data_IF_413142384227
#
_entry.id   IF_413142384227
#
_cell.length_a   1.000
_cell.length_b   1.000
_cell.length_c   1.000
_cell.angle_alpha   90.00
_cell.angle_beta   90.00
_cell.angle_gamma   90.00
#
_symmetry.space_group_name_H-M   'P 1'
#
loop_
_entity.id
_entity.type
_entity.pdbx_description
1 polymer ?
#
# COMPACT_ATOMS: atom_id res chain seq x y z
N UNK A 1 17.97 -12.83 37.67
CA UNK A 1 16.62 -12.51 37.08
C UNK A 1 16.75 -11.85 35.37
N UNK A 2 16.58 -13.00 34.13
CA UNK A 2 17.09 -12.54 33.04
C UNK A 2 15.21 -12.13 32.53
N UNK A 3 15.53 -10.41 32.60
CA UNK A 3 14.23 -10.03 31.13
C UNK A 3 14.38 -10.56 30.05
N UNK A 4 12.94 -11.48 29.83
CA UNK A 4 13.05 -11.81 28.52
C UNK A 4 12.30 -10.51 27.62
N UNK A 5 13.60 -9.46 27.31
CA UNK A 5 12.87 -8.50 26.69
C UNK A 5 11.82 -8.86 25.28
N UNK A 6 10.58 -8.46 25.06
CA UNK A 6 9.83 -8.83 23.70
C UNK A 6 10.49 -9.07 22.29
N UNK A 7 10.35 -10.48 22.33
CA UNK A 7 10.82 -11.07 20.85
C UNK A 7 10.24 -9.82 19.87
N UNK A 8 11.01 -8.89 19.66
CA UNK A 8 10.56 -8.39 18.18
C UNK A 8 10.50 -8.74 16.88
N UNK A 9 9.21 -8.84 16.31
CA UNK A 9 8.46 -9.70 15.33
C UNK A 9 9.69 -9.35 14.03
N UNK A 10 10.59 -10.17 13.52
CA UNK A 10 11.52 -9.71 12.77
C UNK A 10 10.93 -9.51 11.30
N UNK A 11 11.65 -9.07 10.55
CA UNK A 11 11.20 -8.38 9.40
C UNK A 11 10.20 -9.49 8.61
N UNK A 12 10.61 -10.67 8.85
CA UNK A 12 9.58 -12.00 8.12
C UNK A 12 8.26 -11.46 8.45
N UNK A 13 8.00 -11.68 10.30
CA UNK A 13 7.36 -11.29 10.91
C UNK A 13 5.63 -10.32 10.20
N UNK A 14 6.37 -9.39 10.07
CA UNK A 14 5.59 -7.97 9.63
C UNK A 14 4.74 -8.59 7.85
N UNK A 15 6.05 -9.22 7.35
CA UNK A 15 5.68 -9.47 5.50
C UNK A 15 4.47 -10.24 6.00
N UNK A 16 4.56 -11.51 6.81
CA UNK A 16 3.72 -12.22 7.12
C UNK A 16 2.06 -11.76 7.13
N UNK A 17 2.51 -10.85 8.41
CA UNK A 17 0.95 -10.25 9.00
C UNK A 17 0.16 -9.38 7.67
N UNK A 18 0.95 -8.72 7.10
CA UNK A 18 0.74 -7.77 5.97
C UNK A 18 0.34 -8.68 4.80
N UNK A 19 0.50 -9.61 4.30
CA UNK A 19 0.18 -10.86 3.47
C UNK A 19 -1.06 -11.25 3.88
N UNK A 20 -0.99 -11.82 4.94
CA UNK A 20 -2.59 -12.48 5.55
C UNK A 20 -3.46 -11.32 5.35
N UNK A 21 -3.63 -10.02 6.04
CA UNK A 21 -4.42 -8.80 5.52
C UNK A 21 -4.58 -8.72 4.34
N UNK A 22 -3.68 -8.40 3.53
CA UNK A 22 -4.02 -8.35 2.35
C UNK A 22 -5.01 -9.63 1.24
N UNK A 23 -4.69 -11.02 1.53
CA UNK A 23 -5.07 -12.19 1.29
C UNK A 23 -6.59 -11.83 1.69
N UNK A 24 -6.65 -11.56 2.91
CA UNK A 24 -8.05 -11.37 3.26
C UNK A 24 -8.84 -10.30 3.37
N UNK A 25 -8.70 -9.45 2.86
CA UNK A 25 -8.66 -8.00 2.19
C UNK A 25 -9.65 -8.08 0.96
N UNK A 26 -8.54 -9.05 0.23
CA UNK A 26 -9.22 -9.21 -1.25
C UNK A 26 -9.71 -10.51 -1.22
N UNK A 27 -9.76 -10.99 -0.15
CA UNK A 27 -11.20 -12.70 -0.38
C UNK A 27 -12.61 -11.68 0.01
N UNK A 28 -12.52 -10.56 0.88
CA UNK A 28 -13.35 -10.26 1.01
C UNK A 28 -14.14 -9.17 -0.14
N UNK A 29 -13.07 -8.45 -0.80
CA UNK A 29 -13.54 -7.99 -1.59
C UNK A 29 -14.25 -8.61 -3.25
N UNK A 30 -13.48 -10.02 -2.84
CA UNK A 30 -14.05 -10.49 -4.05
C UNK A 30 -15.21 -11.45 -4.01
N UNK A 31 -15.80 -11.87 -2.22
CA UNK A 31 -17.16 -11.85 -1.75
C UNK A 31 -18.00 -10.66 -2.09
N UNK A 32 -18.08 -9.45 -1.77
CA UNK A 32 -18.41 -8.52 -2.34
C UNK A 32 -18.60 -8.19 -3.93
N UNK A 33 -17.42 -7.99 -4.44
CA UNK A 33 -18.05 -7.82 -6.09
C UNK A 33 -18.61 -8.47 -6.89
N UNK A 34 -18.72 -10.23 -6.27
CA UNK A 34 -19.32 -11.29 -6.67
C UNK A 34 -20.81 -11.44 -6.15
N UNK A 35 -21.32 -10.81 -5.42
CA UNK A 35 -22.24 -10.87 -4.34
C UNK A 35 -23.07 -9.38 -5.59
N UNK A 36 -22.73 -8.47 -5.08
CA UNK A 36 -23.16 -7.00 -6.12
C UNK A 36 -22.71 -6.64 -7.59
N UNK A 37 -22.28 -7.51 -8.64
CA UNK A 37 -22.09 -7.33 -9.74
C UNK A 37 -22.27 -8.92 -10.28
N UNK A 38 -23.90 -8.87 -11.23
CA UNK A 38 -24.07 -10.05 -11.53
C UNK A 38 -23.17 -9.92 -12.75
N UNK A 39 -23.07 -11.55 -13.57
CA UNK A 39 -22.24 -11.73 -14.28
C UNK A 39 -22.39 -11.38 -15.71
N UNK A 40 -23.75 -11.63 -15.64
CA UNK A 40 -24.50 -10.66 -17.60
C UNK A 40 -23.97 -9.21 -17.74
N UNK A 41 -23.29 -8.68 -16.42
CA UNK A 41 -23.03 -6.75 -16.28
C UNK A 41 -21.59 -6.40 -16.74
N UNK A 42 -20.79 -7.35 -17.50
CA UNK A 42 -19.46 -7.26 -18.07
C UNK A 42 -19.07 -5.68 -18.18
N UNK A 43 -20.10 -4.62 -18.75
CA UNK A 43 -19.82 -3.39 -18.65
C UNK A 43 -19.30 -2.66 -17.55
N UNK A 44 -20.66 -2.67 -16.53
CA UNK A 44 -20.07 -2.34 -14.96
C UNK A 44 -18.76 -2.82 -14.89
N UNK A 45 -18.60 -3.97 -14.91
CA UNK A 45 -16.97 -4.58 -14.12
C UNK A 45 -15.96 -3.49 -14.99
N UNK A 46 -15.83 -3.57 -16.22
CA UNK A 46 -15.06 -2.67 -16.84
C UNK A 46 -15.05 -1.17 -16.56
N UNK A 47 -16.29 -0.26 -16.38
CA UNK A 47 -16.14 0.81 -15.29
C UNK A 47 -15.82 0.62 -14.09
N UNK A 48 -15.92 -0.53 -13.31
CA UNK A 48 -15.33 -0.54 -12.37
C UNK A 48 -13.70 -0.99 -12.22
N UNK A 49 -13.29 -1.65 -13.13
CA UNK A 49 -11.52 -1.53 -13.18
C UNK A 49 -11.00 -0.02 -13.64
N UNK A 50 -11.70 0.25 -14.11
CA UNK A 50 -11.20 1.71 -14.71
C UNK A 50 -11.11 2.31 -13.96
N UNK A 51 -12.20 2.74 -13.05
CA UNK A 51 -12.35 3.79 -12.02
C UNK A 51 -10.98 3.18 -10.74
N UNK A 52 -10.77 2.22 -10.13
CA UNK A 52 -9.99 1.96 -9.46
C UNK A 52 -8.75 2.17 -10.18
N UNK A 53 -8.31 1.79 -11.57
CA UNK A 53 -7.26 2.22 -11.91
C UNK A 53 -6.78 3.34 -11.96
N UNK A 54 -7.62 4.07 -12.36
CA UNK A 54 -7.97 5.64 -12.14
C UNK A 54 -7.69 6.33 -10.37
N UNK A 55 -8.29 5.93 -9.67
CA UNK A 55 -8.36 6.49 -8.56
C UNK A 55 -6.67 5.87 -7.46
N UNK A 56 -6.40 4.45 -8.19
CA UNK A 56 -5.29 3.95 -8.10
C UNK A 56 -4.11 4.83 -8.59
N UNK A 57 -4.01 5.24 -9.58
CA UNK A 57 -3.32 5.88 -10.45
C UNK A 57 -2.75 7.85 -9.83
N UNK A 58 -4.03 8.53 -9.10
CA UNK A 58 -3.89 9.75 -8.34
C UNK A 58 -3.62 9.18 -7.22
N UNK A 59 -3.73 8.22 -6.07
CA UNK A 59 -3.39 8.20 -4.41
C UNK A 59 -1.65 7.33 -5.10
N UNK A 60 -1.23 6.83 -6.01
CA UNK A 60 -0.01 6.39 -6.20
C UNK A 60 1.33 7.79 -6.72
N UNK A 61 0.44 8.54 -7.83
CA UNK A 61 0.85 10.00 -7.70
C UNK A 61 1.22 10.90 -6.37
N UNK A 62 0.00 10.83 -5.78
CA UNK A 62 -0.07 12.44 -4.29
C UNK A 62 0.98 11.32 -3.70
N UNK A 63 1.00 9.83 -3.22
CA UNK A 63 1.83 9.15 -2.30
C UNK A 63 3.40 9.71 -2.83
N UNK A 64 3.95 9.58 -4.28
CA UNK A 64 5.40 9.61 -4.83
C UNK A 64 5.55 11.09 -4.77
N UNK A 65 4.20 12.22 -4.48
CA UNK A 65 4.89 13.66 -4.40
C UNK A 65 4.73 13.96 -2.98
N UNK A 66 4.25 13.17 -2.15
CA UNK A 66 4.42 13.64 -0.52
C UNK A 66 5.58 12.65 0.15
N UNK A 67 6.12 12.09 -0.78
CA UNK A 67 7.64 11.12 -0.28
C UNK A 67 8.68 12.15 -0.64
N UNK A 68 8.45 13.04 -2.25
CA UNK A 68 9.58 13.56 -2.74
C UNK A 68 9.61 15.00 -2.00
N UNK A 69 8.60 15.14 -1.17
CA UNK A 69 7.82 16.74 -0.45
C UNK A 69 8.84 15.93 1.03
N UNK A 70 8.47 15.22 1.52
CA UNK A 70 9.31 14.45 2.68
C UNK A 70 10.98 14.51 2.80
N UNK A 71 11.06 14.31 1.39
CA UNK A 71 12.81 13.68 0.99
C UNK A 71 13.26 15.48 1.09
N UNK A 72 12.59 16.67 0.63
CA UNK A 72 13.14 17.84 0.11
C UNK A 72 13.21 18.57 1.36
N UNK A 73 11.94 18.59 2.22
CA UNK A 73 11.55 19.62 2.65
C UNK A 73 12.26 19.65 4.40
N UNK A 74 13.09 18.46 4.82
CA UNK A 74 13.55 18.32 5.87
C UNK A 74 14.93 18.00 6.37
N UNK A 75 15.85 18.77 7.19
CA UNK A 75 17.13 18.48 7.44
C UNK A 75 17.18 16.69 7.98
N UNK A 76 16.59 17.39 9.10
CA UNK A 76 16.36 16.04 10.16
C UNK A 76 16.18 14.68 9.41
N UNK A 77 14.90 14.75 8.63
CA UNK A 77 14.63 13.66 7.92
C UNK A 77 15.98 13.13 6.96
N UNK A 78 16.83 13.75 6.36
CA UNK A 78 17.72 13.25 5.68
C UNK A 78 18.69 12.55 6.45
N UNK A 79 18.78 13.20 7.79
CA UNK A 79 19.89 12.63 8.68
C UNK A 79 19.22 11.08 9.24
N UNK A 80 18.35 11.05 9.39
CA UNK A 80 17.06 9.74 9.76
C UNK A 80 17.33 9.07 8.19
N UNK A 81 17.09 9.40 7.17
CA UNK A 81 16.88 8.36 6.22
C UNK A 81 18.44 7.92 5.76
N UNK A 82 19.62 8.48 6.49
CA UNK A 82 21.00 8.00 6.11
C UNK A 82 21.07 6.52 7.85
N UNK A 83 20.32 6.63 8.53
CA UNK A 83 20.51 5.34 9.12
C UNK A 83 19.82 4.29 9.44
N UNK A 84 18.26 4.49 8.68
CA UNK A 84 17.02 3.64 8.37
C UNK A 84 16.31 4.01 7.23
N UNK A 85 16.50 4.82 6.39
CA UNK A 85 15.75 5.69 5.22
C UNK A 85 16.41 4.18 4.16
N UNK A 86 17.55 3.49 4.26
CA UNK A 86 17.20 2.58 2.99
C UNK A 86 16.16 1.68 3.14
N UNK A 87 15.56 1.20 4.41
CA UNK A 87 14.58 0.30 4.78
C UNK A 87 13.17 1.02 4.36
N UNK A 88 12.97 2.21 4.27
CA UNK A 88 11.73 3.08 4.27
C UNK A 88 11.49 3.37 2.51
N UNK A 89 12.83 3.53 2.25
CA UNK A 89 13.01 3.87 1.15
C UNK A 89 12.44 2.72 -0.11
N UNK A 90 13.08 1.38 0.18
CA UNK A 90 12.58 0.35 -0.42
C UNK A 90 10.97 0.03 0.17
N UNK A 91 10.64 -0.07 1.23
CA UNK A 91 9.20 0.01 1.47
C UNK A 91 8.73 0.47 0.85
N UNK A 92 8.93 1.88 0.64
CA UNK A 92 8.07 2.99 -0.01
C UNK A 92 8.05 2.66 -1.44
N UNK A 93 9.26 2.20 -2.35
CA UNK A 93 9.09 2.20 -3.60
C UNK A 93 8.47 0.51 -3.54
N UNK A 94 8.49 -0.67 -3.23
CA UNK A 94 8.07 -1.72 -3.18
C UNK A 94 6.62 -1.25 -3.36
N UNK A 95 5.93 -0.27 -2.69
CA UNK A 95 4.11 -0.40 -2.03
C UNK A 95 4.10 0.67 -3.32
N UNK A 96 4.68 1.58 -3.82
CA UNK A 96 4.32 2.27 -4.80
C UNK A 96 4.84 1.13 -6.28
N UNK A 97 5.18 1.05 -6.55
CA UNK A 97 5.70 -0.28 -7.15
C UNK A 97 4.46 -0.92 -8.00
N UNK A 98 4.10 -1.85 -6.56
CA UNK A 98 3.56 -2.81 -6.30
C UNK A 98 1.65 -1.89 -6.71
N UNK A 99 1.34 -0.88 -6.82
CA UNK A 99 0.14 0.16 -6.34
C UNK A 99 0.01 0.00 -7.91
N UNK A 100 1.49 0.53 -8.60
CA UNK A 100 1.50 0.96 -10.04
C UNK A 100 1.27 0.08 -10.67
N UNK A 101 2.03 -1.23 -10.75
CA UNK A 101 1.72 -2.34 -11.38
C UNK A 101 0.31 -2.91 -11.05
N UNK A 102 -0.39 -3.25 -10.25
CA UNK A 102 -1.74 -3.20 -9.58
C UNK A 102 -3.00 -2.61 -10.86
N UNK A 103 -2.29 -0.66 -10.58
CA UNK A 103 -3.27 -0.07 -11.71
C UNK A 103 -3.36 -0.72 -13.04
N UNK A 104 -2.11 -0.84 -13.43
CA UNK A 104 -1.84 -1.29 -15.27
C UNK A 104 -2.00 -2.56 -15.09
N UNK A 105 -2.36 -3.46 -14.19
CA UNK A 105 -3.15 -4.37 -14.25
C UNK A 105 -4.59 -4.86 -14.21
N UNK A 106 -5.25 -3.88 -13.76
CA UNK A 106 -6.78 -3.03 -13.86
C UNK A 106 -7.10 -2.91 -15.30
N UNK A 107 -6.32 -2.03 -16.05
CA UNK A 107 -6.09 -1.52 -16.96
C UNK A 107 -6.25 -2.41 -18.57
N UNK A 108 -5.28 -3.32 -17.94
CA UNK A 108 -4.95 -4.41 -19.16
C UNK A 108 -6.06 -5.33 -19.08
N UNK A 109 -6.21 -5.13 -18.00
CA UNK A 109 -7.95 -6.93 -17.58
C UNK A 109 -9.45 -6.31 -17.92
N UNK A 110 -9.31 -5.09 -18.20
CA UNK A 110 -10.81 -4.29 -18.53
C UNK A 110 -10.83 -4.58 -20.17
N UNK A 111 -9.61 -5.15 -20.73
CA UNK A 111 -9.96 -5.27 -22.38
C UNK A 111 -10.04 -7.02 -22.45
N UNK A 112 -9.38 -7.58 -21.57
CA UNK A 112 -10.03 -9.04 -21.42
C UNK A 112 -11.53 -9.69 -21.57
N UNK A 113 -12.39 -10.71 -22.07
CA UNK A 113 -13.20 -10.87 -21.81
C UNK A 113 -13.53 -11.75 -20.86
N UNK A 114 -12.94 -11.90 -19.74
CA UNK A 114 -12.87 -13.23 -18.90
C UNK A 114 -13.31 -12.59 -17.71
N UNK A 115 -14.34 -12.56 -17.06
CA UNK A 115 -15.00 -11.78 -16.13
C UNK A 115 -14.39 -12.33 -14.57
N UNK A 116 -14.25 -13.49 -14.32
CA UNK A 116 -13.84 -14.05 -13.07
C UNK A 116 -11.94 -13.50 -12.91
N UNK A 117 -11.86 -13.78 -13.97
CA UNK A 117 -10.57 -12.50 -14.31
C UNK A 117 -10.40 -11.32 -13.49
N UNK A 118 -11.38 -10.09 -14.16
CA UNK A 118 -11.58 -9.11 -13.55
C UNK A 118 -12.01 -8.79 -12.65
N UNK A 119 -13.12 -10.04 -11.70
CA UNK A 119 -13.18 -9.86 -10.49
C UNK A 119 -12.06 -10.07 -9.36
N UNK A 120 -10.78 -10.54 -9.77
CA UNK A 120 -10.05 -11.51 -8.87
C UNK A 120 -9.13 -10.37 -9.05
N UNK A 121 -8.97 -9.61 -10.52
CA UNK A 121 -7.64 -8.41 -10.46
C UNK A 121 -8.29 -7.10 -9.91
N UNK A 122 -9.34 -6.59 -9.62
CA UNK A 122 -10.23 -5.79 -9.13
C UNK A 122 -10.17 -5.75 -7.87
N UNK A 123 -9.97 -6.92 -7.03
CA UNK A 123 -10.38 -6.95 -5.45
C UNK A 123 -9.17 -7.13 -5.31
N UNK A 124 -8.24 -7.85 -5.77
CA UNK A 124 -6.59 -7.63 -5.24
C UNK A 124 -6.36 -6.66 -5.23
N UNK A 125 -6.56 -5.59 -6.40
CA UNK A 125 -5.76 -4.14 -6.81
C UNK A 125 -6.35 -3.11 -5.70
N UNK A 126 -7.72 -3.33 -5.20
CA UNK A 126 -8.16 -3.08 -4.38
C UNK A 126 -8.18 -2.98 -2.81
N UNK A 127 -7.76 -4.48 -2.39
CA UNK A 127 -6.73 -4.71 -1.22
C UNK A 127 -5.26 -4.19 -1.14
N UNK A 128 -4.45 -3.98 -2.18
CA UNK A 128 -3.34 -3.52 -2.54
C UNK A 128 -3.19 -2.49 -2.01
N UNK A 129 -4.08 -1.40 -2.75
CA UNK A 129 -4.32 0.37 -2.34
C UNK A 129 -4.22 0.76 -0.97
N UNK A 130 -5.83 0.12 -0.55
CA UNK A 130 -5.92 0.28 0.97
C UNK A 130 -4.40 -0.38 1.80
N UNK A 131 -3.44 -1.12 1.49
CA UNK A 131 -2.85 -1.95 2.61
C UNK A 131 -1.54 -0.77 2.40
N UNK A 132 -1.60 -0.48 1.20
CA UNK A 132 -0.07 0.52 0.78
C UNK A 132 -0.46 1.79 1.41
N UNK A 133 -1.65 2.22 1.20
CA UNK A 133 -1.94 3.50 2.05
C UNK A 133 -1.67 3.38 3.39
N UNK A 134 -2.34 2.35 4.04
CA UNK A 134 -2.24 2.23 5.54
C UNK A 134 -0.49 2.55 5.80
N UNK A 135 0.25 1.47 5.31
CA UNK A 135 1.58 1.03 5.26
C UNK A 135 1.99 2.99 5.78
N UNK A 136 1.63 3.29 4.02
CA UNK A 136 2.68 4.86 3.90
C UNK A 136 1.84 5.68 4.75
N UNK A 137 0.54 5.76 5.42
CA UNK A 137 0.64 6.76 6.53
C UNK A 137 0.92 6.03 7.89
N UNK A 138 1.48 4.72 8.72
CA UNK A 138 2.02 4.27 9.35
C UNK A 138 3.66 4.67 9.17
N UNK A 139 4.20 4.47 8.32
CA UNK A 139 5.59 5.29 8.22
C UNK A 139 5.64 6.53 8.03
N UNK A 140 4.75 7.01 7.66
CA UNK A 140 4.51 8.75 7.89
C UNK A 140 4.45 8.68 9.23
N UNK A 141 3.41 8.00 9.96
CA UNK A 141 3.18 8.79 11.61
C UNK A 141 4.73 7.98 12.19
N UNK A 142 5.30 7.18 12.03
CA UNK A 142 6.50 6.76 12.54
C UNK A 142 7.66 7.68 12.40
N UNK A 143 7.76 8.32 11.08
CA UNK A 143 8.52 9.37 11.23
C UNK A 143 8.12 10.65 11.68
N UNK A 144 7.44 11.03 11.62
CA UNK A 144 6.76 12.56 12.99
C UNK A 144 7.29 12.09 14.19
N UNK A 145 7.05 10.81 14.97
CA UNK A 145 6.89 10.62 16.04
C UNK A 145 8.59 10.43 16.61
N UNK A 146 9.24 10.29 15.80
CA UNK A 146 10.64 10.82 15.73
C UNK A 146 11.40 11.86 16.13
N UNK A 147 11.05 12.63 14.95
CA UNK A 147 11.25 14.23 15.06
C UNK A 147 11.11 14.92 15.92
N UNK A 148 9.64 14.71 16.79
CA UNK A 148 9.00 14.73 18.25
C UNK A 148 10.56 14.70 18.86
N UNK A 149 11.09 13.02 18.91
CA UNK A 149 11.88 13.08 20.26
C UNK A 149 13.51 13.20 19.60
N UNK A 150 13.81 13.84 19.00
CA UNK A 150 15.30 13.95 18.94
C UNK A 150 14.88 15.81 18.70
N UNK A 151 14.16 16.47 18.96
CA UNK A 151 13.84 17.81 19.36
C UNK A 151 13.61 18.00 20.97
N UNK A 152 12.95 17.03 21.53
CA UNK A 152 13.13 16.84 23.28
C UNK A 152 14.86 16.54 23.31
N UNK A 153 15.77 15.55 22.90
CA UNK A 153 16.82 15.48 23.01
C UNK A 153 18.03 16.41 22.78
N UNK A 154 17.66 17.37 21.73
CA UNK A 154 18.31 18.32 21.44
C UNK A 154 18.62 19.88 22.46
N UNK A 155 17.24 19.57 23.50
CA UNK A 155 16.81 21.25 24.60
C UNK A 155 17.31 20.35 26.09
#
# INVERSE_FOLDING_TARGET
MSSKGPKSGGPIGIVVVFTVITLGLAWAFKCLLTVFIDAEKHEQMQSVLTNVATIGGIISGLSLAGFTFLLASTPGVRALIKKHGRLAHWMFLTVYSLTVLSCLACAFTSGMENFQLMVIVASVSAALMITGTVLTVLLINSIAGWEDREEILAN
#
